data_IF_701727656256
#
_entry.id   IF_701727656256
#
_cell.length_a   1.000
_cell.length_b   1.000
_cell.length_c   1.000
_cell.angle_alpha   90.00
_cell.angle_beta   90.00
_cell.angle_gamma   90.00
#
_symmetry.space_group_name_H-M   'P 1'
#
loop_
_entity.id
_entity.type
_entity.pdbx_description
1 polymer ?
#
# COMPACT_ATOMS: atom_id res chain seq x y z
N UNK A 1 19.58 24.57 -25.96
CA UNK A 1 17.54 24.21 -25.87
C UNK A 1 17.53 23.67 -24.35
N UNK A 2 17.17 24.18 -23.32
CA UNK A 2 16.81 23.83 -22.25
C UNK A 2 15.30 22.96 -22.25
N UNK A 3 15.12 21.65 -22.26
CA UNK A 3 13.56 20.55 -22.46
C UNK A 3 13.05 21.27 -21.00
N UNK A 4 12.46 22.69 -20.99
CA UNK A 4 11.36 22.90 -19.96
C UNK A 4 10.37 22.21 -20.25
N UNK A 5 10.25 21.15 -19.79
CA UNK A 5 9.47 19.90 -19.23
C UNK A 5 7.68 20.46 -19.73
N UNK A 6 6.98 19.56 -20.73
CA UNK A 6 5.63 19.98 -20.75
C UNK A 6 4.65 20.40 -19.57
N UNK A 7 5.31 19.91 -18.65
CA UNK A 7 4.64 19.95 -17.09
C UNK A 7 4.59 21.35 -16.97
N UNK A 8 5.21 22.71 -17.26
CA UNK A 8 4.86 23.65 -16.86
C UNK A 8 3.70 24.71 -17.67
N UNK A 9 4.03 24.40 -18.59
CA UNK A 9 2.94 24.49 -19.52
C UNK A 9 1.23 24.49 -19.29
N UNK A 10 0.81 23.14 -18.83
CA UNK A 10 -0.50 22.85 -18.13
C UNK A 10 -1.25 23.91 -17.26
N UNK A 11 -0.40 24.52 -16.71
CA UNK A 11 -1.24 25.64 -15.65
C UNK A 11 -1.82 24.79 -14.02
N UNK A 12 -1.14 23.54 -13.62
CA UNK A 12 -1.39 23.34 -12.37
C UNK A 12 -0.43 23.73 -11.28
N UNK A 13 -0.80 24.30 -10.40
CA UNK A 13 -0.27 24.85 -9.00
C UNK A 13 -0.04 23.07 -8.36
N UNK A 14 1.36 23.04 -8.16
CA UNK A 14 1.39 21.46 -7.52
C UNK A 14 0.75 21.78 -5.58
N UNK A 15 -0.42 22.05 -5.12
CA UNK A 15 -0.70 22.20 -4.21
C UNK A 15 -2.11 21.62 -3.84
N UNK A 16 -2.28 20.37 -4.15
CA UNK A 16 -3.35 19.89 -3.17
C UNK A 16 -3.33 18.28 -3.40
N UNK A 17 -2.94 17.64 -2.82
CA UNK A 17 -2.80 15.93 -2.31
C UNK A 17 -4.62 15.71 -2.66
N UNK A 18 -5.12 15.20 -3.22
CA UNK A 18 -6.35 14.29 -3.50
C UNK A 18 -6.05 13.28 -2.45
N UNK A 19 -6.25 13.00 -1.90
CA UNK A 19 -6.59 12.28 -0.44
C UNK A 19 -7.00 10.44 -0.85
N UNK A 20 -6.38 10.28 -1.74
CA UNK A 20 -6.85 8.75 -2.02
C UNK A 20 -6.11 7.76 -0.86
N UNK A 21 -7.22 7.98 0.00
CA UNK A 21 -6.98 6.88 1.04
C UNK A 21 -6.77 5.40 0.60
N UNK A 22 -5.05 5.74 0.97
CA UNK A 22 -4.50 4.46 0.35
C UNK A 22 -5.13 3.17 1.67
N UNK A 23 -6.05 2.50 1.62
CA UNK A 23 -6.22 1.26 2.09
C UNK A 23 -4.91 0.62 2.43
N UNK A 24 -4.93 -0.27 3.54
CA UNK A 24 -4.17 -1.37 3.75
C UNK A 24 -2.39 -0.56 3.73
N UNK A 25 -2.02 0.76 4.06
CA UNK A 25 -0.70 0.62 4.62
C UNK A 25 -0.19 0.28 5.84
N UNK A 26 -1.17 0.05 7.27
CA UNK A 26 -0.93 -0.62 8.24
C UNK A 26 -0.81 -2.14 7.79
N UNK A 27 0.29 -3.03 8.47
CA UNK A 27 1.04 -3.95 8.03
C UNK A 27 0.77 -4.96 9.52
N UNK A 28 0.43 -6.17 9.46
CA UNK A 28 0.41 -6.82 10.17
C UNK A 28 1.07 -7.93 10.10
N UNK A 29 2.59 -8.45 10.72
CA UNK A 29 2.71 -9.73 10.55
C UNK A 29 3.86 -10.35 11.88
N UNK A 30 3.63 -11.62 11.91
CA UNK A 30 4.69 -12.53 12.52
C UNK A 30 5.78 -12.96 12.02
N UNK A 31 6.66 -12.72 12.97
CA UNK A 31 8.02 -13.32 12.82
C UNK A 31 8.63 -14.10 13.69
N UNK A 32 8.79 -15.40 12.73
CA UNK A 32 9.00 -16.40 13.68
C UNK A 32 10.95 -16.51 14.04
N UNK A 33 11.14 -17.64 15.22
CA UNK A 33 12.52 -17.28 15.33
C UNK A 33 12.48 -18.91 15.38
N UNK A 34 14.13 -19.42 15.58
CA UNK A 34 13.93 -20.83 15.94
C UNK A 34 14.16 -20.90 17.69
N UNK A 35 13.86 -21.63 17.92
CA UNK A 35 13.97 -22.04 19.49
C UNK A 35 15.58 -21.52 19.97
N UNK A 36 16.48 -21.61 19.36
CA UNK A 36 17.70 -21.46 20.03
C UNK A 36 18.33 -20.07 19.48
N UNK A 37 19.31 -19.18 19.69
CA UNK A 37 19.58 -19.25 21.29
C UNK A 37 17.97 -18.87 21.95
N UNK A 38 18.03 -19.18 23.71
CA UNK A 38 17.06 -18.58 24.17
C UNK A 38 16.57 -17.26 24.56
N UNK A 39 15.54 -16.40 24.93
CA UNK A 39 14.78 -15.32 24.94
C UNK A 39 15.33 -14.87 23.83
N UNK A 40 15.41 -15.04 22.95
CA UNK A 40 15.40 -14.38 21.97
C UNK A 40 13.85 -13.78 21.49
N UNK A 41 12.50 -13.84 21.65
CA UNK A 41 11.38 -13.49 21.53
C UNK A 41 11.32 -12.24 22.63
N UNK A 42 11.63 -12.02 23.41
CA UNK A 42 11.92 -10.59 24.75
C UNK A 42 12.61 -9.72 24.27
N UNK A 43 14.11 -10.42 23.90
CA UNK A 43 15.18 -9.24 23.26
C UNK A 43 14.85 -8.48 22.09
N UNK A 44 14.31 -9.44 21.26
CA UNK A 44 13.69 -9.12 19.88
C UNK A 44 12.73 -7.73 20.02
N UNK A 45 12.00 -8.21 20.36
CA UNK A 45 10.57 -7.79 21.16
C UNK A 45 10.78 -5.97 21.65
N UNK A 46 12.18 -6.55 22.60
CA UNK A 46 12.48 -4.91 23.29
C UNK A 46 13.23 -3.94 22.22
N UNK A 47 14.04 -4.75 20.88
CA UNK A 47 14.83 -3.91 19.94
C UNK A 47 13.68 -3.33 19.23
N UNK A 48 12.68 -4.38 18.81
CA UNK A 48 11.54 -3.49 18.04
C UNK A 48 10.96 -2.60 18.20
N UNK A 49 10.32 -2.26 20.14
CA UNK A 49 10.20 -1.17 19.98
C UNK A 49 10.33 0.02 21.14
N UNK A 50 11.59 -0.28 20.14
CA UNK A 50 12.44 1.16 20.17
C UNK A 50 12.65 1.43 19.17
N UNK A 51 12.03 1.59 18.10
CA UNK A 51 11.77 1.57 16.77
C UNK A 51 10.22 2.57 16.47
N UNK A 52 10.36 3.83 16.80
CA UNK A 52 9.17 4.46 16.21
C UNK A 52 8.06 4.05 15.22
N UNK A 53 6.66 4.27 15.65
CA UNK A 53 5.64 4.02 14.70
C UNK A 53 5.57 2.14 14.75
N UNK A 54 6.42 1.28 15.47
CA UNK A 54 6.67 -0.16 14.95
C UNK A 54 6.04 -0.39 16.55
N UNK A 55 4.70 -1.58 16.45
CA UNK A 55 4.18 -2.52 17.40
C UNK A 55 4.85 -3.48 17.45
N UNK A 56 5.63 -3.86 18.60
CA UNK A 56 5.80 -5.54 18.27
C UNK A 56 5.54 -6.31 20.10
N UNK A 57 5.28 -7.56 19.53
CA UNK A 57 4.09 -8.09 20.86
C UNK A 57 4.85 -9.82 20.89
N UNK A 58 5.29 -10.28 21.91
CA UNK A 58 5.39 -11.91 21.94
C UNK A 58 3.90 -12.51 21.30
N UNK A 59 4.05 -13.85 20.46
CA UNK A 59 2.41 -14.32 19.86
C UNK A 59 2.40 -15.31 21.40
N UNK A 60 1.20 -15.50 20.81
CA UNK A 60 0.48 -17.16 21.41
C UNK A 60 1.15 -18.16 21.21
N UNK A 61 1.97 -18.48 20.13
CA UNK A 61 2.54 -19.13 19.43
C UNK A 61 4.41 -18.89 19.91
N UNK A 62 4.70 -20.05 20.35
CA UNK A 62 5.73 -20.37 20.62
C UNK A 62 6.97 -19.82 19.72
N UNK A 63 8.11 -19.17 20.08
CA UNK A 63 9.42 -18.26 19.36
C UNK A 63 8.87 -17.34 18.09
N UNK A 64 7.70 -17.10 18.78
CA UNK A 64 6.83 -15.92 17.53
C UNK A 64 6.35 -14.78 18.16
N UNK A 65 7.08 -13.29 17.63
CA UNK A 65 6.79 -11.85 17.72
C UNK A 65 5.63 -11.52 15.98
N UNK A 66 4.67 -11.05 17.31
CA UNK A 66 3.28 -10.10 15.80
C UNK A 66 3.79 -8.82 16.05
N UNK A 67 4.44 -8.24 14.65
CA UNK A 67 4.49 -6.71 14.64
C UNK A 67 3.66 -6.17 13.90
N UNK A 68 3.34 -5.14 14.04
CA UNK A 68 2.36 -3.86 13.73
C UNK A 68 3.43 -2.80 12.91
N UNK A 69 3.18 -2.61 11.50
CA UNK A 69 3.80 -0.90 11.30
C UNK A 69 3.05 -0.45 9.74
N UNK A 70 3.50 0.74 9.40
CA UNK A 70 3.29 1.00 8.51
C UNK A 70 3.95 0.77 7.20
N UNK A 71 3.64 0.57 6.16
CA UNK A 71 4.47 0.23 4.69
C UNK A 71 5.20 0.92 4.53
N UNK A 72 4.39 2.24 4.75
CA UNK A 72 6.00 3.82 4.19
C UNK A 72 6.86 3.99 4.97
N UNK A 73 6.92 3.46 6.12
CA UNK A 73 8.12 3.43 7.49
C UNK A 73 8.71 2.31 7.13
N UNK A 74 8.57 0.62 7.35
CA UNK A 74 9.16 -0.01 7.52
C UNK A 74 8.74 -1.19 6.48
N UNK A 75 9.32 -2.41 5.99
CA UNK A 75 8.77 -3.79 5.03
C UNK A 75 9.35 -4.46 6.21
N UNK A 76 8.63 -6.23 6.07
CA UNK A 76 9.11 -6.81 6.51
C UNK A 76 10.60 -7.00 6.49
N UNK A 77 10.82 -7.26 4.99
CA UNK A 77 11.97 -7.85 4.59
C UNK A 77 13.37 -6.54 5.75
N UNK A 78 12.91 -5.40 5.40
CA UNK A 78 13.86 -4.14 6.28
C UNK A 78 13.84 -5.08 8.11
N UNK A 79 12.58 -5.56 8.24
CA UNK A 79 12.87 -6.04 9.83
C UNK A 79 13.24 -7.32 9.68
N UNK A 80 13.39 -8.01 9.33
CA UNK A 80 14.34 -9.30 9.39
C UNK A 80 15.55 -9.22 9.42
N UNK A 81 15.78 -8.21 8.09
CA UNK A 81 17.18 -8.07 8.08
C UNK A 81 17.80 -7.61 8.91
N UNK A 82 17.10 -6.41 9.89
CA UNK A 82 17.78 -5.26 11.01
C UNK A 82 17.97 -6.50 12.26
N UNK A 83 16.76 -7.65 12.29
CA UNK A 83 16.81 -8.68 13.54
C UNK A 83 18.04 -9.39 13.19
N UNK A 84 18.41 -9.96 11.94
CA UNK A 84 19.41 -10.89 11.69
C UNK A 84 20.68 -10.35 11.80
N UNK A 85 20.93 -8.70 11.17
CA UNK A 85 22.15 -7.90 11.44
C UNK A 85 22.63 -8.18 12.87
N UNK A 86 21.31 -7.82 13.81
CA UNK A 86 21.44 -7.43 15.02
C UNK A 86 21.90 -9.06 15.63
N UNK A 87 21.92 -10.07 15.53
CA UNK A 87 22.55 -11.67 15.66
C UNK A 87 21.26 -12.37 16.08
N UNK A 88 20.23 -12.09 15.36
CA UNK A 88 18.87 -12.70 16.06
C UNK A 88 18.47 -14.32 14.93
N UNK A 89 18.20 -15.32 15.22
CA UNK A 89 18.25 -16.02 14.67
C UNK A 89 16.98 -16.26 14.12
N UNK A 90 16.19 -16.17 12.42
CA UNK A 90 15.35 -16.56 12.38
C UNK A 90 14.48 -17.78 11.57
N UNK A 91 13.29 -18.27 11.93
CA UNK A 91 13.20 -19.55 11.14
C UNK A 91 13.66 -19.92 9.90
N UNK A 92 14.14 -20.66 9.22
CA UNK A 92 14.83 -20.59 7.67
C UNK A 92 14.36 -21.96 7.16
N UNK A 93 13.19 -22.57 7.74
CA UNK A 93 12.79 -24.01 6.94
C UNK A 93 11.91 -23.34 5.49
N UNK A 94 11.95 -24.34 4.66
CA UNK A 94 11.39 -24.00 3.44
C UNK A 94 10.02 -23.38 2.86
N UNK A 95 9.12 -23.90 3.66
CA UNK A 95 7.81 -23.61 4.11
C UNK A 95 7.93 -21.55 4.08
N UNK A 96 8.58 -21.58 5.53
CA UNK A 96 8.42 -20.02 6.13
C UNK A 96 9.50 -19.40 5.20
N UNK A 97 10.43 -19.63 4.45
CA UNK A 97 11.03 -18.64 3.31
C UNK A 97 9.76 -18.91 2.38
N UNK A 98 8.78 -19.46 1.78
CA UNK A 98 8.27 -19.28 0.28
C UNK A 98 7.26 -18.32 1.24
N UNK A 99 6.91 -18.42 2.22
CA UNK A 99 5.90 -17.09 2.63
C UNK A 99 6.73 -15.89 2.80
N UNK A 100 7.74 -15.96 3.26
CA UNK A 100 8.53 -14.53 3.32
C UNK A 100 8.49 -13.88 1.76
N UNK A 101 8.90 -14.76 0.74
CA UNK A 101 9.35 -14.17 -0.15
C UNK A 101 7.80 -13.47 -1.09
N UNK A 102 6.98 -14.65 -0.74
CA UNK A 102 5.26 -13.92 -1.65
C UNK A 102 5.71 -12.36 -0.60
N UNK A 103 5.29 -12.45 0.82
CA UNK A 103 4.95 -11.41 1.17
C UNK A 103 6.23 -10.10 1.02
N UNK A 104 7.27 -10.14 0.84
CA UNK A 104 8.31 -9.09 0.48
C UNK A 104 8.14 -8.84 -1.28
N UNK A 105 7.70 -9.63 -1.87
CA UNK A 105 7.43 -9.22 -3.18
C UNK A 105 5.94 -8.65 -2.94
N UNK A 106 4.43 -8.55 -2.09
CA UNK A 106 3.50 -8.19 -2.36
C UNK A 106 4.12 -6.57 -2.11
N UNK A 107 4.48 -6.67 -0.56
CA UNK A 107 5.46 -5.18 0.32
C UNK A 107 6.46 -4.52 -0.69
N UNK A 108 7.04 -5.01 -1.33
CA UNK A 108 8.16 -4.28 -2.85
C UNK A 108 7.21 -3.57 -3.65
N UNK A 109 6.30 -4.67 -4.32
CA UNK A 109 4.84 -4.21 -5.48
C UNK A 109 4.48 -2.80 -4.54
N UNK A 110 3.86 -2.77 -3.71
CA UNK A 110 3.17 -1.98 -2.80
C UNK A 110 3.55 -0.65 -2.85
N UNK A 111 5.22 -0.50 -2.66
CA UNK A 111 5.90 0.73 -1.96
C UNK A 111 6.32 1.22 -3.45
N UNK A 112 6.36 -0.10 -4.64
CA UNK A 112 7.05 0.65 -5.76
C UNK A 112 5.56 1.51 -6.52
N UNK A 113 4.20 0.88 -6.27
CA UNK A 113 3.22 1.76 -6.51
C UNK A 113 3.05 3.25 -5.63
N UNK A 114 3.20 3.36 -4.18
CA UNK A 114 2.99 3.74 -3.71
C UNK A 114 4.04 5.09 -3.72
N UNK A 115 5.08 4.82 -4.41
CA UNK A 115 6.20 5.68 -4.93
C UNK A 115 6.31 6.55 -6.37
N UNK A 116 5.67 5.52 -6.95
CA UNK A 116 4.99 5.58 -8.55
C UNK A 116 4.37 7.36 -8.65
N UNK A 117 4.70 8.12 -9.38
CA UNK A 117 4.04 9.39 -9.41
C UNK A 117 2.35 9.23 -9.93
N UNK A 118 1.24 9.62 -9.49
CA UNK A 118 0.34 9.55 -10.26
C UNK A 118 0.48 9.61 -11.85
N UNK A 119 -0.04 8.81 -12.31
CA UNK A 119 -0.04 8.68 -13.78
C UNK A 119 -0.99 9.79 -13.98
N UNK A 120 -0.42 10.55 -14.97
CA UNK A 120 -0.96 11.92 -15.76
C UNK A 120 -2.22 10.81 -16.85
N UNK A 121 -3.48 10.39 -16.34
CA UNK A 121 -4.40 9.91 -17.21
C UNK A 121 -4.76 11.24 -17.90
N UNK A 122 -4.59 10.93 -18.96
CA UNK A 122 -4.81 12.70 -19.73
C UNK A 122 -6.33 12.67 -19.40
N UNK A 123 -6.68 14.30 -18.87
CA UNK A 123 -8.03 14.61 -18.76
C UNK A 123 -9.28 13.98 -19.63
N UNK A 124 -9.29 12.85 -20.43
CA UNK A 124 -10.17 11.86 -20.67
C UNK A 124 -11.41 11.39 -19.89
N UNK A 125 -11.41 11.66 -18.65
CA UNK A 125 -12.50 11.43 -17.59
C UNK A 125 -13.54 12.45 -17.97
N UNK A 126 -12.76 13.95 -18.23
CA UNK A 126 -13.73 15.35 -18.20
C UNK A 126 -14.38 14.91 -19.80
N UNK A 127 -13.74 14.16 -21.03
CA UNK A 127 -14.11 14.43 -22.21
C UNK A 127 -15.25 12.79 -22.07
N UNK A 128 -15.02 12.29 -21.22
CA UNK A 128 -16.35 10.75 -20.84
C UNK A 128 -17.38 11.34 -20.23
N UNK A 129 -17.18 12.32 -18.90
CA UNK A 129 -18.76 12.83 -18.63
C UNK A 129 -18.95 14.11 -19.39
N UNK A 130 -18.25 14.78 -20.51
CA UNK A 130 -18.74 15.65 -21.24
C UNK A 130 -20.30 14.69 -22.10
N UNK A 131 -18.92 13.34 -22.76
CA UNK A 131 -19.84 12.97 -23.94
C UNK A 131 -21.12 12.07 -23.58
N UNK A 132 -21.08 11.41 -21.75
CA UNK A 132 -22.35 11.15 -20.82
C UNK A 132 -23.00 11.85 -20.69
N UNK A 133 -22.61 13.16 -19.87
CA UNK A 133 -24.12 14.09 -20.74
C UNK A 133 -24.55 14.74 -21.35
N UNK A 134 -23.93 14.48 -22.77
CA UNK A 134 -24.42 14.79 -24.12
C UNK A 134 -24.96 13.02 -24.21
N UNK A 135 -24.87 12.45 -24.02
CA UNK A 135 -25.97 10.78 -24.14
C UNK A 135 -27.58 11.17 -24.01
N UNK A 136 -28.58 11.05 -24.80
CA UNK A 136 -29.90 11.12 -24.21
C UNK A 136 -30.20 9.97 -23.30
N UNK A 137 -30.31 10.71 -21.76
CA UNK A 137 -30.65 9.23 -20.89
C UNK A 137 -32.14 9.36 -20.94
N UNK A 138 -32.37 8.59 -20.44
CA UNK A 138 -34.06 8.26 -20.63
C UNK A 138 -34.77 9.57 -19.10
N UNK A 139 -34.29 9.92 -18.80
CA UNK A 139 -34.46 10.34 -17.60
C UNK A 139 -34.11 12.17 -17.91
N UNK A 140 -34.16 12.49 -19.68
CA UNK A 140 -33.97 13.40 -20.30
C UNK A 140 -34.90 13.04 -21.52
N UNK A 141 -36.05 12.69 -21.30
CA UNK A 141 -37.37 12.18 -22.16
C UNK A 141 -38.02 13.94 -22.71
N UNK A 142 -37.56 14.58 -23.76
CA UNK A 142 -38.01 15.57 -24.27
C UNK A 142 -39.46 15.15 -25.14
N UNK A 143 -40.19 14.01 -25.22
CA UNK A 143 -40.75 13.29 -25.31
C UNK A 143 -42.14 13.86 -25.20
N UNK A 144 -43.14 15.19 -25.63
CA UNK A 144 -44.01 15.81 -25.71
C UNK A 144 -44.83 14.97 -24.84
N UNK A 145 -45.52 15.27 -23.50
CA UNK A 145 -46.93 14.49 -23.13
C UNK A 145 -47.51 13.63 -24.46
N UNK A 146 -48.02 14.84 -25.18
CA UNK A 146 -49.34 14.65 -26.56
C UNK A 146 -48.50 12.78 -26.93
N UNK A 147 -47.45 12.81 -27.10
CA UNK A 147 -46.88 11.80 -28.07
C UNK A 147 -46.31 10.67 -26.74
N UNK A 148 -46.60 10.44 -25.40
CA UNK A 148 -46.08 9.48 -24.65
C UNK A 148 -47.25 8.39 -24.52
N UNK A 149 -48.78 8.73 -24.81
CA UNK A 149 -49.72 7.89 -24.78
C UNK A 149 -50.22 6.78 -25.94
N UNK A 150 -49.57 7.05 -27.32
CA UNK A 150 -49.46 6.75 -27.82
C UNK A 150 -48.72 5.43 -28.40
N UNK A 151 -48.24 4.17 -27.30
CA UNK A 151 -47.91 3.27 -27.87
C UNK A 151 -48.63 1.63 -27.00
#
# INVERSE_FOLDING_TARGET
>A
MRRETAYKLAGRRHGENHGTSVSGLEKHREIRFRPLPPNQVEQACSALRALKGLSARPSAKADTICVTYSILEYSLESLEKALTDAGFHLDNSLMTKLMRAFIYFAEDTQIHNLRSPERLIKQSNEVYVKVYDHHPHGDRDDTPRELREYK
#
